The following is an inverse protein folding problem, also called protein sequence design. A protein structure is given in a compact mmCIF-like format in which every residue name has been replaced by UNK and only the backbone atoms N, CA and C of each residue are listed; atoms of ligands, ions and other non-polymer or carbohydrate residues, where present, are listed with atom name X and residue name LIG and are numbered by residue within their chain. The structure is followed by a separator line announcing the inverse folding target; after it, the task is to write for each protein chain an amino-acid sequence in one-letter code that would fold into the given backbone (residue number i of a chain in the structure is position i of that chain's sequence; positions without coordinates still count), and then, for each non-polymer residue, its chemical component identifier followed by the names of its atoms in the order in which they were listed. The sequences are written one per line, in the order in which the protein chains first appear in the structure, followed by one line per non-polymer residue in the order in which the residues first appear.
data_IF_411415521432
#
_entry.id   IF_411415521432
#
_cell.length_a   1.000
_cell.length_b   1.000
_cell.length_c   1.000
_cell.angle_alpha   90.00
_cell.angle_beta   90.00
_cell.angle_gamma   90.00
#
_symmetry.space_group_name_H-M   'P 1'
#
loop_
_entity.id
_entity.type
_entity.pdbx_description
1 polymer ?
#
# COMPACT_ATOMS: atom_id res chain seq x y z
N UNK A 1 9.06 -14.13 33.18
CA UNK A 1 9.33 -12.90 33.24
C UNK A 1 10.87 -12.17 32.90
N UNK A 2 11.39 -11.12 32.34
CA UNK A 2 12.59 -10.82 31.91
C UNK A 2 13.59 -10.11 32.77
N UNK A 3 14.18 -10.37 33.10
CA UNK A 3 15.55 -10.12 33.92
C UNK A 3 15.82 -8.80 33.59
N UNK A 4 16.45 -7.87 34.53
CA UNK A 4 16.92 -6.75 34.13
C UNK A 4 17.94 -6.98 33.24
N UNK A 5 18.76 -7.67 32.76
CA UNK A 5 20.15 -7.57 31.50
C UNK A 5 19.20 -8.44 30.73
N UNK A 6 18.04 -8.98 30.78
CA UNK A 6 17.29 -9.82 29.68
C UNK A 6 16.56 -8.54 28.66
N UNK A 7 15.87 -7.47 29.62
CA UNK A 7 15.16 -6.29 29.43
C UNK A 7 16.16 -5.28 28.09
N UNK A 8 17.53 -5.08 28.22
CA UNK A 8 18.30 -4.78 27.18
C UNK A 8 19.18 -5.24 26.22
N UNK A 9 18.34 -6.74 26.58
CA UNK A 9 19.84 -7.92 25.60
C UNK A 9 18.41 -8.74 24.36
N UNK A 10 17.57 -8.78 24.63
CA UNK A 10 16.07 -9.55 23.99
C UNK A 10 15.76 -8.37 23.29
N UNK A 11 15.77 -8.44 22.26
CA UNK A 11 14.70 -7.55 20.98
C UNK A 11 13.19 -7.79 21.15
N UNK A 12 12.20 -8.93 21.54
CA UNK A 12 11.32 -8.99 21.71
C UNK A 12 10.79 -9.88 23.07
N UNK A 13 9.92 -9.69 23.46
CA UNK A 13 8.97 -10.48 24.14
C UNK A 13 8.42 -10.05 25.61
N UNK A 14 7.81 -10.96 26.21
CA UNK A 14 7.45 -10.26 27.85
C UNK A 14 8.05 -10.06 28.63
N UNK A 15 8.40 -8.95 28.83
CA UNK A 15 8.99 -8.21 30.24
C UNK A 15 8.38 -8.12 31.18
N UNK A 16 7.45 -7.77 31.68
CA UNK A 16 6.21 -7.47 32.50
C UNK A 16 4.74 -8.07 32.45
N UNK A 17 4.36 -8.89 33.16
CA UNK A 17 3.12 -9.66 33.20
C UNK A 17 2.13 -8.37 34.08
N UNK A 18 1.19 -8.10 33.48
CA UNK A 18 0.03 -7.29 34.03
C UNK A 18 -0.87 -7.55 35.22
N UNK A 19 -0.60 -8.34 36.20
CA UNK A 19 -1.63 -8.93 37.01
C UNK A 19 -2.31 -8.14 37.83
N UNK A 20 -2.00 -6.83 38.56
CA UNK A 20 -3.00 -6.08 39.09
C UNK A 20 -3.22 -4.93 38.04
N UNK A 21 -3.96 -4.55 37.25
CA UNK A 21 -4.63 -3.49 36.60
C UNK A 21 -5.30 -2.29 37.51
N UNK A 22 -5.19 -0.98 37.01
CA UNK A 22 -6.17 0.25 36.98
C UNK A 22 -7.92 0.03 37.40
N UNK A 23 -7.62 -0.57 35.35
CA UNK A 23 -8.97 -0.95 34.35
C UNK A 23 -8.40 -2.48 34.27
N UNK A 24 -9.40 -3.45 34.19
CA UNK A 24 -9.58 -4.73 34.29
C UNK A 24 -10.22 -5.07 33.05
N UNK A 25 -9.38 -5.22 31.55
CA UNK A 25 -9.88 -5.18 30.21
C UNK A 25 -9.12 -6.56 29.51
N UNK A 26 -9.40 -7.75 28.92
CA UNK A 26 -8.93 -8.32 28.72
C UNK A 26 -7.80 -8.06 27.49
N UNK A 27 -7.02 -9.00 27.39
CA UNK A 27 -5.68 -9.05 26.37
C UNK A 27 -6.43 -9.57 25.06
N UNK A 28 -6.38 -8.99 23.98
CA UNK A 28 -6.79 -9.58 22.23
C UNK A 28 -5.51 -10.12 21.77
N UNK A 29 -4.18 -9.96 22.53
CA UNK A 29 -2.95 -10.75 22.03
C UNK A 29 -3.21 -12.46 21.68
N UNK A 30 -2.69 -12.71 20.41
CA UNK A 30 -2.84 -14.07 19.84
C UNK A 30 -4.62 -15.26 20.28
N UNK A 31 -5.70 -13.71 20.32
CA UNK A 31 -6.65 -14.24 20.61
C UNK A 31 -7.18 -14.24 19.19
N UNK A 32 -7.93 -15.15 18.42
CA UNK A 32 -8.58 -15.03 17.10
C UNK A 32 -8.07 -14.26 16.25
N UNK A 33 -6.95 -14.54 15.72
CA UNK A 33 -6.03 -14.09 14.81
C UNK A 33 -6.82 -14.14 13.31
N UNK A 34 -6.90 -13.07 12.87
CA UNK A 34 -7.88 -13.04 11.47
C UNK A 34 -9.17 -13.28 11.39
N UNK A 35 -9.96 -13.37 12.82
CA UNK A 35 -11.30 -13.11 12.72
C UNK A 35 -11.24 -12.22 13.31
N UNK A 36 -11.01 -11.31 14.19
CA UNK A 36 -11.35 -10.11 15.04
C UNK A 36 -9.98 -9.48 14.63
N UNK A 37 -10.88 -8.21 14.83
CA UNK A 37 -9.71 -6.54 14.39
C UNK A 37 -10.31 -5.58 15.94
N UNK A 38 -9.42 -5.11 16.98
CA UNK A 38 -10.18 -3.78 17.59
C UNK A 38 -9.83 -2.52 17.00
N UNK A 39 -11.22 -2.67 17.20
CA UNK A 39 -11.11 -0.83 16.77
C UNK A 39 -12.50 -0.25 17.22
N UNK A 40 -12.59 1.22 17.48
CA UNK A 40 -13.37 1.86 18.20
C UNK A 40 -14.78 2.04 17.78
N UNK A 41 -15.78 2.22 18.65
CA UNK A 41 -17.01 2.11 17.72
C UNK A 41 -17.37 3.30 17.27
N UNK A 42 -16.70 4.76 16.80
CA UNK A 42 -16.78 5.62 16.23
C UNK A 42 -16.31 4.71 14.51
N UNK A 43 -15.45 4.22 14.41
CA UNK A 43 -14.98 3.71 13.33
C UNK A 43 -15.86 2.81 12.55
N UNK A 44 -15.99 2.26 13.51
CA UNK A 44 -17.49 0.92 13.26
C UNK A 44 -18.22 1.91 12.47
N UNK A 45 -18.85 3.03 12.80
CA UNK A 45 -19.81 3.44 12.75
C UNK A 45 -19.65 4.44 11.32
N UNK A 46 -18.11 4.92 11.34
CA UNK A 46 -17.98 5.70 9.45
C UNK A 46 -18.43 4.39 8.48
N UNK A 47 -17.85 3.21 8.86
CA UNK A 47 -18.46 1.82 7.61
C UNK A 47 -19.55 2.10 7.73
N UNK A 48 -20.53 1.81 8.38
CA UNK A 48 -22.01 1.91 8.39
C UNK A 48 -22.51 2.80 8.10
N UNK A 49 -22.16 4.32 8.29
CA UNK A 49 -22.56 5.39 8.16
C UNK A 49 -22.55 5.66 6.02
N UNK A 50 -21.32 5.09 5.71
CA UNK A 50 -21.23 5.04 4.13
C UNK A 50 -21.95 4.45 3.67
N UNK A 51 -22.60 3.04 3.88
CA UNK A 51 -23.76 2.13 3.60
C UNK A 51 -23.37 1.08 2.44
N UNK A 52 -22.07 0.75 2.40
CA UNK A 52 -20.90 -0.02 1.42
C UNK A 52 -21.84 -1.06 0.74
N UNK A 53 -22.37 -1.25 -0.19
CA UNK A 53 -23.47 -1.96 -1.08
C UNK A 53 -22.46 -3.44 -1.44
N UNK A 54 -23.12 -4.49 -2.06
CA UNK A 54 -22.56 -5.36 -2.49
C UNK A 54 -22.20 -4.86 -3.75
N UNK A 55 -20.95 -5.29 -4.50
CA UNK A 55 -20.66 -4.67 -5.68
C UNK A 55 -20.30 -3.18 -6.55
N UNK A 56 -20.51 -2.53 -4.95
CA UNK A 56 -20.12 -0.78 -5.02
C UNK A 56 -18.43 -0.81 -5.57
N UNK A 57 -17.48 0.15 -6.08
CA UNK A 57 -16.68 0.40 -6.34
C UNK A 57 -16.26 1.65 -5.46
N UNK A 58 -15.21 1.41 -4.43
CA UNK A 58 -15.32 2.54 -3.16
C UNK A 58 -13.90 2.76 -2.94
N UNK A 59 -13.84 3.97 -2.85
CA UNK A 59 -12.55 4.41 -2.26
C UNK A 59 -12.60 5.24 -1.29
N UNK A 60 -11.11 4.43 -0.34
CA UNK A 60 -10.23 5.09 0.58
C UNK A 60 -9.33 5.97 0.56
N UNK A 61 -9.58 7.01 0.80
CA UNK A 61 -8.49 7.84 0.48
C UNK A 61 -7.53 8.11 1.30
N UNK A 62 -7.26 7.28 3.00
CA UNK A 62 -6.08 7.74 4.31
C UNK A 62 -6.40 6.06 4.36
N UNK A 63 -6.04 5.39 4.19
CA UNK A 63 -6.78 3.91 4.44
C UNK A 63 -5.85 3.11 5.55
N UNK A 64 -4.53 3.75 5.89
CA UNK A 64 -3.64 2.97 6.73
C UNK A 64 -4.23 2.97 8.38
N UNK A 65 -3.86 2.20 8.86
CA UNK A 65 -3.59 0.84 8.89
C UNK A 65 -4.50 -0.51 7.88
N UNK A 66 -5.97 -0.06 8.05
CA UNK A 66 -6.93 -0.53 7.05
C UNK A 66 -7.97 -1.17 8.01
N UNK A 67 -8.30 -0.76 8.86
CA UNK A 67 -9.62 -0.89 10.42
C UNK A 67 -10.60 -0.71 9.19
N UNK A 68 -11.04 0.94 8.61
CA UNK A 68 -12.44 0.96 7.87
C UNK A 68 -11.95 0.21 6.57
N UNK A 69 -11.19 0.58 5.83
CA UNK A 69 -11.17 -0.21 4.56
C UNK A 69 -11.71 -2.11 4.95
N UNK A 70 -11.25 -2.58 5.45
CA UNK A 70 -11.54 -3.90 5.85
C UNK A 70 -13.27 -3.59 6.61
N UNK A 71 -13.66 -3.17 6.91
CA UNK A 71 -14.81 -3.03 7.58
C UNK A 71 -15.86 -3.32 6.54
N UNK A 72 -15.53 -2.14 5.80
CA UNK A 72 -16.30 -1.86 4.53
C UNK A 72 -16.29 -3.11 3.72
N UNK A 73 -14.94 -4.05 3.22
CA UNK A 73 -14.53 -5.04 2.73
C UNK A 73 -15.52 -5.64 3.04
N UNK A 74 -16.18 -6.27 4.35
CA UNK A 74 -16.53 -7.26 5.06
C UNK A 74 -18.26 -6.64 5.28
N UNK A 75 -18.68 -5.31 5.55
CA UNK A 75 -20.28 -4.73 4.94
C UNK A 75 -20.64 -5.56 3.27
N UNK A 76 -20.02 -5.14 2.39
CA UNK A 76 -19.87 -5.43 1.31
C UNK A 76 -19.81 -7.07 0.89
N UNK A 77 -19.52 -8.15 1.92
CA UNK A 77 -19.31 -9.28 1.59
C UNK A 77 -18.30 -10.25 0.67
N UNK A 78 -17.20 -9.28 0.71
CA UNK A 78 -15.96 -9.26 -0.15
C UNK A 78 -16.64 -9.37 -1.97
N UNK A 79 -17.45 -8.76 -1.89
CA UNK A 79 -17.58 -8.43 -3.47
C UNK A 79 -18.28 -6.86 -3.94
N UNK A 80 -17.10 -6.91 -4.47
CA UNK A 80 -17.31 -5.27 -5.03
C UNK A 80 -15.28 -5.23 -5.46
N UNK A 81 -15.36 -3.75 -5.15
CA UNK A 81 -13.67 -3.11 -5.26
C UNK A 81 -13.67 -2.18 -4.22
N UNK A 82 -12.70 -2.61 -3.54
CA UNK A 82 -12.35 -1.42 -2.23
C UNK A 82 -10.91 -0.99 -2.68
N UNK A 83 -10.98 -0.17 -3.21
CA UNK A 83 -9.39 0.84 -3.55
C UNK A 83 -9.37 1.78 -2.39
N UNK A 84 -7.79 1.10 -1.70
CA UNK A 84 -7.44 1.40 -0.62
C UNK A 84 -5.94 2.45 -0.67
N UNK A 85 -6.02 3.73 -0.37
CA UNK A 85 -4.85 5.06 -1.04
C UNK A 85 -3.94 5.22 0.46
N UNK A 86 -2.79 5.23 0.22
CA UNK A 86 -2.60 6.06 1.43
C UNK A 86 -0.61 6.34 1.24
N UNK A 87 -0.11 7.42 0.78
CA UNK A 87 1.22 8.39 0.80
C UNK A 87 1.96 7.29 1.31
N UNK A 88 2.35 6.66 2.18
CA UNK A 88 3.92 5.96 3.04
C UNK A 88 3.35 5.17 2.29
N UNK A 89 4.52 4.25 1.63
CA UNK A 89 4.60 2.52 1.15
C UNK A 89 4.23 1.80 2.36
N UNK A 90 5.30 2.08 3.64
CA UNK A 90 4.72 0.79 4.43
C UNK A 90 3.61 1.23 5.07
N UNK A 91 3.11 2.13 5.08
CA UNK A 91 1.10 1.82 5.79
C UNK A 91 0.80 1.20 4.73
N UNK A 92 0.89 1.15 3.33
CA UNK A 92 0.25 0.63 2.42
C UNK A 92 0.35 -0.95 2.64
N UNK A 93 1.57 -1.25 2.73
CA UNK A 93 1.85 -2.63 3.37
C UNK A 93 0.96 -3.19 4.49
N UNK A 94 0.91 -2.13 5.63
CA UNK A 94 0.03 -2.36 6.51
C UNK A 94 -1.72 -2.89 6.06
N UNK A 95 -1.95 -2.26 5.44
CA UNK A 95 -2.91 -2.60 4.77
C UNK A 95 -3.00 -3.78 3.93
N UNK A 96 -2.74 -4.34 3.14
CA UNK A 96 -2.16 -5.39 2.67
C UNK A 96 -2.22 -6.41 3.50
N UNK A 97 -1.38 -6.33 4.46
CA UNK A 97 -1.03 -6.98 5.51
C UNK A 97 -2.28 -7.64 6.23
N UNK A 98 -3.29 -7.02 6.58
CA UNK A 98 -4.22 -7.10 7.47
C UNK A 98 -5.29 -7.37 6.36
N UNK A 99 -5.40 -7.08 5.26
CA UNK A 99 -6.67 -7.48 4.22
C UNK A 99 -5.98 -8.86 4.04
N UNK A 100 -5.22 -9.43 4.62
CA UNK A 100 -4.71 -10.46 4.01
C UNK A 100 -4.83 -11.30 5.46
N UNK A 101 -4.77 -11.03 6.42
CA UNK A 101 -4.79 -11.55 7.65
C UNK A 101 -6.35 -12.26 7.73
N UNK A 102 -7.09 -11.09 7.21
CA UNK A 102 -8.50 -11.37 7.17
C UNK A 102 -9.29 -11.96 5.84
N UNK A 103 -8.48 -12.41 5.19
CA UNK A 103 -8.88 -13.32 3.82
C UNK A 103 -9.53 -12.74 2.95
N UNK A 104 -9.81 -10.92 3.19
CA UNK A 104 -10.43 -10.18 2.09
C UNK A 104 -9.66 -10.24 0.59
N UNK A 105 -10.34 -10.40 -0.44
CA UNK A 105 -9.85 -10.29 -1.74
C UNK A 105 -10.55 -9.03 -2.79
N UNK A 106 -11.43 -8.49 -2.23
CA UNK A 106 -11.94 -7.17 -3.07
C UNK A 106 -10.76 -5.61 -2.66
N UNK A 107 -9.68 -5.77 -1.57
CA UNK A 107 -9.27 -4.69 -1.62
C UNK A 107 -7.97 -4.67 -2.88
N UNK A 108 -8.30 -3.72 -2.89
CA UNK A 108 -6.59 -3.26 -3.88
C UNK A 108 -6.18 -2.29 -3.03
N UNK A 109 -4.96 -1.90 -3.35
CA UNK A 109 -4.37 -1.05 -2.51
C UNK A 109 -3.29 -0.09 -3.12
N UNK A 110 -3.21 1.19 -3.60
CA UNK A 110 -1.98 1.76 -4.21
C UNK A 110 -1.53 2.88 -3.09
N UNK A 111 0.05 3.17 -3.68
CA UNK A 111 0.87 4.33 -2.59
C UNK A 111 0.63 5.39 -3.48
N UNK A 112 -0.61 6.08 -3.40
CA UNK A 112 -0.89 7.59 -3.87
C UNK A 112 -1.40 8.73 -2.59
N UNK A 113 -0.59 9.84 -3.52
CA UNK A 113 -1.08 10.88 -2.47
C UNK A 113 -2.79 11.19 -3.20
N UNK A 114 -3.57 11.28 -1.98
CA UNK A 114 -4.97 11.08 -2.49
C UNK A 114 -5.32 12.44 -3.01
N UNK A 115 -4.28 13.56 -2.45
CA UNK A 115 -5.02 14.91 -3.11
C UNK A 115 -4.67 15.20 -4.69
N UNK A 116 -3.70 13.96 -5.07
CA UNK A 116 -3.83 13.40 -6.79
C UNK A 116 -3.67 13.09 -7.09
N UNK A 117 -5.18 12.60 -6.80
CA UNK A 117 -6.04 10.93 -7.20
C UNK A 117 -6.86 11.36 -8.25
N UNK A 118 -6.99 12.29 -9.01
CA UNK A 118 -8.02 12.53 -10.08
C UNK A 118 -6.80 13.05 -11.25
N UNK A 119 -6.98 11.24 -12.30
CA UNK A 119 -6.40 11.75 -13.42
C UNK A 119 -7.16 12.49 -14.05
N UNK A 120 -6.89 14.12 -14.61
CA UNK A 120 -7.38 14.66 -15.99
C UNK A 120 -6.53 14.51 -17.21
N UNK A 121 -7.46 13.93 -17.70
CA UNK A 121 -6.93 13.47 -19.33
C UNK A 121 -6.53 15.45 -20.29
N UNK A 122 -5.43 15.31 -20.39
CA UNK A 122 -5.31 16.77 -21.34
C UNK A 122 -5.85 16.46 -22.44
N UNK A 123 -6.96 17.45 -23.31
CA UNK A 123 -7.79 17.69 -24.26
C UNK A 123 -6.58 18.14 -24.95
N UNK A 124 -5.71 17.94 -25.35
CA UNK A 124 -4.38 18.49 -25.86
C UNK A 124 -3.80 17.48 -27.06
N UNK A 125 -4.24 16.09 -26.92
CA UNK A 125 -3.45 15.14 -27.87
C UNK A 125 -4.94 14.47 -28.65
N UNK A 126 -5.74 14.87 -28.51
CA UNK A 126 -6.79 14.32 -29.54
C UNK A 126 -7.31 14.80 -30.79
N UNK A 127 -6.54 15.43 -31.71
CA UNK A 127 -6.71 15.94 -33.37
C UNK A 127 -5.43 14.94 -34.00
N UNK A 128 -5.51 14.13 -34.26
CA UNK A 128 -5.24 12.60 -35.71
C UNK A 128 -6.01 12.06 -35.49
N UNK A 129 -7.31 12.59 -36.24
CA UNK A 129 -7.99 11.35 -36.88
C UNK A 129 -7.33 10.58 -38.58
N UNK A 130 -6.80 9.69 -37.85
CA UNK A 130 -6.38 9.36 -39.59
C UNK A 130 -7.45 8.52 -40.06
N UNK A 131 -7.92 9.00 -41.32
CA UNK A 131 -9.00 8.20 -42.29
C UNK A 131 -7.96 7.17 -42.54
N UNK A 132 -9.25 6.69 -42.40
CA UNK A 132 -9.43 4.83 -42.73
C UNK A 132 -8.74 4.60 -44.73
N UNK A 133 -7.65 4.03 -44.58
CA UNK A 133 -7.86 3.65 -46.17
C UNK A 133 -6.92 2.34 -45.55
N UNK A 134 -8.32 1.33 -46.16
CA UNK A 134 -7.58 -0.68 -46.19
C UNK A 134 -6.51 -0.14 -47.29
N UNK A 135 -5.08 -1.05 -47.36
CA UNK A 135 -4.56 -1.46 -48.42
C UNK A 135 -3.99 -2.65 -47.72
N UNK A 136 -4.09 -4.10 -48.34
CA UNK A 136 -3.63 -5.26 -48.53
C UNK A 136 -2.42 -5.83 -48.55
N UNK A 137 -1.31 -6.90 -47.55
CA UNK A 137 0.10 -7.16 -47.34
C UNK A 137 -0.14 -7.94 -48.52
N UNK A 138 1.61 -7.44 -49.07
CA UNK A 138 2.58 -8.70 -49.41
C UNK A 138 3.11 -9.14 -48.71
N UNK A 139 3.47 -10.81 -49.73
CA UNK A 139 4.28 -11.84 -48.74
C UNK A 139 5.76 -11.34 -49.20
N UNK A 140 6.88 -12.48 -48.77
CA UNK A 140 8.05 -12.90 -49.30
C UNK A 140 8.98 -11.86 -49.51
N UNK A 141 10.48 -12.17 -49.32
CA UNK A 141 11.20 -13.13 -49.02
C UNK A 141 12.76 -12.73 -47.95
N UNK A 142 13.22 -13.15 -47.73
CA UNK A 142 15.01 -13.59 -47.13
C UNK A 142 15.98 -12.54 -47.53
N UNK A 143 16.81 -11.92 -47.18
CA UNK A 143 18.69 -12.41 -47.01
C UNK A 143 19.57 -12.07 -46.26
N UNK A 144 20.59 -13.16 -45.86
CA UNK A 144 21.81 -12.66 -45.17
C UNK A 144 22.26 -11.63 -45.54
N UNK A 145 23.72 -11.00 -44.71
CA UNK A 145 24.72 -11.58 -43.49
C UNK A 145 25.64 -10.29 -43.51
N UNK A 146 26.07 -10.44 -42.18
CA UNK A 146 27.42 -10.35 -41.49
C UNK A 146 27.86 -8.93 -41.83
N UNK A 147 29.15 -8.29 -41.55
CA UNK A 147 29.77 -8.11 -40.03
C UNK A 147 30.29 -7.07 -39.84
N UNK A 148 31.25 -6.86 -38.17
CA UNK A 148 32.35 -6.38 -38.31
C UNK A 148 32.77 -5.71 -36.67
N UNK A 149 34.29 -6.35 -36.24
CA UNK A 149 34.45 -6.49 -35.12
C UNK A 149 34.89 -4.98 -34.06
N UNK A 150 35.04 -4.97 -32.64
CA UNK A 150 36.31 -5.24 -31.44
C UNK A 150 35.92 -3.55 -31.19
N UNK A 151 36.41 -2.94 -29.73
CA UNK A 151 36.69 -2.35 -28.92
C UNK A 151 36.31 -2.11 -27.54
N UNK A 152 37.36 -3.14 -27.46
CA UNK A 152 37.82 -3.03 -25.27
C UNK A 152 37.95 -1.46 -25.04
N UNK A 153 36.56 -1.16 -24.25
CA UNK A 153 36.98 0.19 -23.05
C UNK A 153 36.65 0.01 -21.64
N UNK A 154 37.59 0.31 -21.02
CA UNK A 154 37.61 0.01 -19.44
C UNK A 154 36.85 1.00 -18.94
N UNK A 155 35.67 1.04 -18.35
CA UNK A 155 35.20 2.32 -17.66
C UNK A 155 35.70 1.96 -16.30
N UNK A 156 35.92 3.38 -16.10
CA UNK A 156 36.48 3.93 -14.46
C UNK A 156 34.95 4.09 -14.13
N UNK A 157 34.59 3.61 -13.26
CA UNK A 157 33.32 3.88 -12.64
C UNK A 157 33.25 5.12 -11.32
N UNK A 158 32.83 6.25 -12.36
CA UNK A 158 32.95 7.32 -11.36
C UNK A 158 31.67 7.09 -9.98
N UNK A 159 31.67 7.30 -8.85
CA UNK A 159 30.45 6.44 -7.85
C UNK A 159 30.55 7.59 -7.37
N UNK A 160 28.86 8.44 -7.48
CA UNK A 160 28.80 9.34 -6.80
C UNK A 160 28.89 10.04 -5.42
N UNK A 161 28.99 11.03 -4.73
CA UNK A 161 29.35 11.72 -3.53
C UNK A 161 27.67 10.90 -2.87
N UNK A 162 26.71 11.16 -3.46
CA UNK A 162 25.87 10.70 -2.81
C UNK A 162 25.67 9.01 -2.61
N UNK A 163 26.35 8.00 -3.71
CA UNK A 163 26.30 6.65 -3.09
C UNK A 163 27.15 6.67 -1.89
N UNK A 164 28.55 7.34 -2.13
CA UNK A 164 29.31 7.04 -0.88
C UNK A 164 28.94 7.42 0.07
N UNK A 165 27.73 8.58 0.39
CA UNK A 165 27.06 8.88 1.73
C UNK A 165 25.85 7.73 1.98
N UNK A 166 25.23 7.35 1.08
CA UNK A 166 24.51 6.13 1.27
C UNK A 166 25.28 5.17 1.55
N UNK A 167 26.16 4.18 1.28
CA UNK A 167 27.17 3.61 1.79
C UNK A 167 27.72 3.70 2.78
N UNK A 168 28.23 4.49 3.74
CA UNK A 168 28.83 5.35 4.63
C UNK A 168 27.45 5.13 5.24
N UNK A 169 26.78 5.69 5.49
CA UNK A 169 25.05 5.44 5.89
C UNK A 169 24.75 3.62 6.41
N UNK A 170 24.59 3.33 5.54
CA UNK A 170 24.48 1.73 5.78
C UNK A 170 25.05 1.15 6.52
N UNK A 171 26.71 1.17 6.63
CA UNK A 171 27.66 1.07 7.49
C UNK A 171 27.26 1.42 8.59
N UNK A 172 26.89 2.50 8.80
CA UNK A 172 27.04 3.17 10.08
C UNK A 172 25.56 2.61 10.92
N UNK A 173 24.41 2.92 10.44
CA UNK A 173 23.14 2.59 10.71
C UNK A 173 22.03 0.80 11.03
N UNK A 174 23.45 0.00 10.32
CA UNK A 174 22.68 -1.25 9.51
C UNK A 174 22.16 -1.14 8.71
N UNK A 175 21.42 -1.93 8.34
CA UNK A 175 20.46 -2.65 7.16
C UNK A 175 19.15 -1.75 7.77
N UNK A 176 18.76 -0.83 7.46
CA UNK A 176 17.39 -0.43 8.38
C UNK A 176 16.26 -1.49 7.42
N UNK A 177 15.23 -1.08 8.71
CA UNK A 177 14.30 -2.00 8.39
C UNK A 177 13.22 -2.62 7.11
N UNK A 178 13.85 -1.90 6.38
CA UNK A 178 13.36 -2.20 4.88
C UNK A 178 13.37 -3.61 4.05
N UNK A 179 14.02 -4.53 5.18
CA UNK A 179 14.11 -5.80 4.52
C UNK A 179 13.19 -6.53 5.42
N UNK A 180 11.75 -6.47 5.57
CA UNK A 180 10.52 -7.16 5.41
C UNK A 180 10.28 -7.43 3.98
N UNK A 181 10.06 -8.87 3.76
CA UNK A 181 9.56 -9.40 2.31
C UNK A 181 8.94 -8.50 1.54
N UNK A 182 9.16 -7.45 0.73
CA UNK A 182 8.63 -6.18 0.17
C UNK A 182 7.90 -6.86 -0.65
N UNK A 183 6.11 -6.97 0.04
CA UNK A 183 5.07 -7.04 -1.08
C UNK A 183 5.48 -5.66 -2.22
N UNK A 184 5.27 -6.41 -3.78
CA UNK A 184 5.33 -5.10 -4.77
C UNK A 184 3.84 -4.05 -4.50
N UNK A 185 3.89 -2.62 -3.95
CA UNK A 185 3.31 -1.84 -3.82
C UNK A 185 3.05 -1.22 -5.58
N UNK A 186 1.57 -1.19 -5.69
CA UNK A 186 1.39 -0.90 -7.01
C UNK A 186 1.38 1.01 -6.72
N UNK A 187 1.67 1.40 -7.95
CA UNK A 187 1.35 2.57 -7.99
C UNK A 187 0.48 2.83 -9.24
N UNK A 188 -0.45 4.17 -8.82
CA UNK A 188 -1.25 4.42 -9.82
C UNK A 188 -1.50 5.75 -10.20
N UNK A 189 -1.42 6.32 -11.64
CA UNK A 189 -1.40 7.40 -11.87
C UNK A 189 -2.46 8.10 -11.93
N UNK A 190 -3.86 8.18 -10.84
CA UNK A 190 -4.63 8.30 -10.81
C UNK A 190 -6.07 7.80 -11.04
N UNK A 191 -6.79 8.70 -11.09
CA UNK A 191 -8.70 7.91 -11.55
C UNK A 191 -9.07 8.75 -12.39
N UNK A 192 -10.39 8.32 -13.17
CA UNK A 192 -11.00 9.03 -13.90
C UNK A 192 -11.76 9.83 -12.99
N UNK A 193 -12.42 10.78 -13.20
CA UNK A 193 -13.62 11.77 -12.39
C UNK A 193 -14.82 10.71 -12.44
N UNK A 194 -15.31 10.99 -10.94
CA UNK A 194 -17.26 10.00 -10.98
C UNK A 194 -16.77 8.53 -11.55
N UNK A 195 -15.63 7.86 -10.77
CA UNK A 195 -15.12 6.90 -11.20
C UNK A 195 -15.72 5.56 -9.75
N UNK A 196 -16.25 6.08 -8.33
CA UNK A 196 -16.72 5.42 -7.32
C UNK A 196 -17.71 5.97 -6.69
N UNK A 197 -18.42 4.64 -6.53
CA UNK A 197 -19.98 4.62 -6.27
C UNK A 197 -20.07 5.71 -4.84
N UNK A 198 -18.99 5.48 -3.68
CA UNK A 198 -18.83 6.08 -2.65
C UNK A 198 -17.43 6.48 -2.56
N UNK A 199 -17.40 7.19 -1.62
CA UNK A 199 -15.76 7.66 -1.24
C UNK A 199 -15.51 8.14 0.28
N UNK A 200 -14.61 7.23 0.92
CA UNK A 200 -14.57 7.31 2.38
C UNK A 200 -13.50 8.75 2.47
N UNK A 201 -13.45 9.53 3.11
CA UNK A 201 -12.36 10.55 3.74
C UNK A 201 -12.31 10.33 5.15
N UNK A 202 -11.25 9.46 5.65
CA UNK A 202 -10.56 9.25 6.98
C UNK A 202 -9.55 10.21 7.04
N UNK A 203 -9.59 11.68 7.01
CA UNK A 203 -8.85 12.27 6.89
C UNK A 203 -7.87 12.61 8.16
N UNK A 204 -6.49 12.80 8.20
CA UNK A 204 -5.61 12.70 8.86
C UNK A 204 -5.76 14.12 10.08
N UNK A 205 -6.16 13.59 11.35
CA UNK A 205 -6.27 14.69 11.90
C UNK A 205 -5.20 14.80 13.55
N UNK A 206 -5.67 15.50 14.31
CA UNK A 206 -4.40 16.29 15.61
C UNK A 206 -4.89 14.96 16.53
N UNK A 207 -6.06 14.05 16.57
CA UNK A 207 -5.93 12.51 17.37
C UNK A 207 -5.82 13.43 18.95
N UNK A 208 -7.14 14.61 18.97
CA UNK A 208 -7.26 15.19 20.54
C UNK A 208 -8.16 14.08 21.08
N UNK A 209 -8.69 13.49 20.32
CA UNK A 209 -10.06 12.99 20.46
C UNK A 209 -9.65 11.37 21.11
N UNK A 210 -8.40 10.88 21.11
CA UNK A 210 -8.24 9.90 21.54
C UNK A 210 -8.00 9.33 23.23
N UNK A 211 -8.81 8.26 23.27
CA UNK A 211 -8.74 7.97 24.73
C UNK A 211 -7.56 7.06 25.32
N UNK A 212 -7.03 6.63 26.53
CA UNK A 212 -6.47 5.68 26.93
C UNK A 212 -7.15 4.23 26.95
#
# INVERSE_FOLDING_TARGET
MMSRAGMFRVLQGIAVHMNNRVVELPSFHDVLEGEIFLQNLPSIITAHALDPQQGDRILDMCAAPGGKTTAIAILMKDKGEVVAVDRSHNKVLDIQKLAAEMGLNCITTYKLDAVKAVHRRDESSDMHTSSFVAQEPPNIDFTRNENFTNGQATQMTYTSKAELRKSISTQRNGVGRNHGIGGRVEKSEGFSPNSFDRVLLDAPCSALGLRP
#
